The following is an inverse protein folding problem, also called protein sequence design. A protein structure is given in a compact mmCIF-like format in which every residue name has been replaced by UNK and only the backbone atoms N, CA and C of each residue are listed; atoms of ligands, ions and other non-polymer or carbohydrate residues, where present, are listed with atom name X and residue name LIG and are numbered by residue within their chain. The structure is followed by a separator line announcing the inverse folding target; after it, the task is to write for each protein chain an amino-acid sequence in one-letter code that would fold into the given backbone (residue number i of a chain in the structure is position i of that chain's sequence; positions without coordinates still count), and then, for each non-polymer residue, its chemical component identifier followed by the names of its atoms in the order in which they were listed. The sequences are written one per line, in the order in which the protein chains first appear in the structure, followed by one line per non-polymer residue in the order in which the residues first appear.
data_IF_339815261593
#
_entry.id   IF_339815261593
#
_cell.length_a   1.000
_cell.length_b   1.000
_cell.length_c   1.000
_cell.angle_alpha   90.00
_cell.angle_beta   90.00
_cell.angle_gamma   90.00
#
_symmetry.space_group_name_H-M   'P 1'
#
loop_
_entity.id
_entity.type
_entity.pdbx_description
1 polymer ?
#
# COMPACT_ATOMS: atom_id res chain seq x y z
N UNK A 1 14.94 -1.49 25.69
CA UNK A 1 14.24 -1.59 25.98
C UNK A 1 13.17 -1.47 26.06
N UNK A 2 12.92 -0.98 25.96
CA UNK A 2 12.31 -0.82 26.28
C UNK A 2 11.30 -1.43 25.91
N UNK A 3 11.22 -2.38 26.14
CA UNK A 3 10.23 -3.03 25.59
C UNK A 3 8.88 -2.50 26.24
N UNK A 4 8.33 -1.99 27.38
CA UNK A 4 7.47 -1.35 28.15
C UNK A 4 6.76 -0.41 26.86
N UNK A 5 7.84 -0.44 25.85
CA UNK A 5 6.91 0.22 25.03
C UNK A 5 6.29 -0.15 24.34
N UNK A 6 6.14 -1.37 23.68
CA UNK A 6 5.42 -1.84 23.13
C UNK A 6 4.43 -1.69 22.42
N UNK A 7 3.78 -1.53 23.73
CA UNK A 7 2.22 -1.13 23.01
C UNK A 7 1.75 0.08 22.63
N UNK A 8 2.74 1.21 22.84
CA UNK A 8 2.84 2.39 22.27
C UNK A 8 3.73 1.81 20.54
N UNK A 9 4.52 1.22 20.52
CA UNK A 9 4.83 0.84 18.92
C UNK A 9 4.29 0.35 18.58
N UNK A 10 3.21 -0.58 18.80
CA UNK A 10 2.05 -1.30 18.04
C UNK A 10 1.38 -0.29 17.11
N UNK A 11 0.97 0.43 17.83
CA UNK A 11 0.03 1.73 17.20
C UNK A 11 0.58 2.28 16.01
N UNK A 12 2.16 2.50 16.22
CA UNK A 12 2.77 3.06 15.29
C UNK A 12 3.72 2.01 14.09
N UNK A 13 3.07 0.59 14.18
CA UNK A 13 3.72 -0.04 13.11
C UNK A 13 4.08 0.39 11.95
N UNK A 14 2.74 0.78 11.40
CA UNK A 14 2.46 0.85 10.12
C UNK A 14 3.22 2.01 9.52
N UNK A 15 3.82 3.07 10.24
CA UNK A 15 4.62 4.11 10.12
C UNK A 15 6.36 3.64 10.14
N UNK A 16 6.52 2.47 10.75
CA UNK A 16 7.87 1.98 10.94
C UNK A 16 8.15 1.37 9.47
N UNK A 17 7.28 -0.01 9.26
CA UNK A 17 7.50 -0.16 8.13
C UNK A 17 6.98 0.44 7.27
N UNK A 18 6.18 1.69 7.08
CA UNK A 18 6.16 2.92 5.48
C UNK A 18 7.71 3.18 5.55
N UNK A 19 8.35 3.99 6.56
CA UNK A 19 9.67 4.14 6.58
C UNK A 19 10.59 3.26 6.36
N UNK A 20 10.64 2.22 6.57
CA UNK A 20 11.28 0.91 6.62
C UNK A 20 11.59 0.82 4.51
N UNK A 21 10.07 0.67 4.32
CA UNK A 21 9.95 0.29 2.48
C UNK A 21 10.73 1.74 1.93
N UNK A 22 10.61 2.37 2.69
CA UNK A 22 10.93 3.47 1.70
C UNK A 22 12.26 4.03 1.67
N UNK A 23 13.17 3.07 2.87
CA UNK A 23 14.39 2.82 2.88
C UNK A 23 14.93 2.15 1.90
N UNK A 24 13.89 0.71 1.56
CA UNK A 24 14.68 -0.21 0.67
C UNK A 24 13.91 0.29 -0.70
N UNK A 25 13.11 1.27 -0.89
CA UNK A 25 13.00 1.90 -2.52
C UNK A 25 14.24 2.31 -2.66
N UNK A 26 15.18 3.35 -1.63
CA UNK A 26 16.19 4.42 -2.30
C UNK A 26 17.39 3.68 -2.25
N UNK A 27 17.20 2.14 -1.97
CA UNK A 27 18.30 1.05 -2.36
C UNK A 27 18.08 0.56 -3.76
N UNK A 28 17.15 0.90 -4.15
CA UNK A 28 16.15 0.07 -5.42
C UNK A 28 15.93 -1.72 -4.81
N UNK A 29 15.66 -1.62 -3.73
CA UNK A 29 15.43 -2.93 -3.26
C UNK A 29 14.00 -3.45 -3.13
N UNK A 30 13.31 -3.59 -4.25
CA UNK A 30 11.95 -3.32 -4.44
C UNK A 30 10.76 -4.85 -3.84
N UNK A 31 12.39 -5.73 -3.52
CA UNK A 31 10.96 -7.30 -2.94
C UNK A 31 11.39 -6.84 -1.75
N UNK A 32 12.51 -6.22 -0.88
CA UNK A 32 12.22 -5.70 0.55
C UNK A 32 11.35 -4.78 1.01
N UNK A 33 11.21 -3.64 0.11
CA UNK A 33 10.37 -2.38 -0.11
C UNK A 33 8.56 -2.87 0.11
N UNK A 34 8.11 -3.90 -0.86
CA UNK A 34 7.11 -4.63 -1.02
C UNK A 34 6.70 -5.13 0.33
N UNK A 35 7.60 -6.01 0.70
CA UNK A 35 7.40 -6.72 1.86
C UNK A 35 6.96 -5.57 2.96
N UNK A 36 7.85 -4.31 3.12
CA UNK A 36 7.72 -3.92 4.46
C UNK A 36 6.47 -3.02 4.39
N UNK A 37 6.14 -2.77 3.25
CA UNK A 37 4.79 -2.03 2.86
C UNK A 37 3.26 -2.67 3.26
N UNK A 38 3.36 -4.20 3.13
CA UNK A 38 2.74 -5.21 3.10
C UNK A 38 2.30 -4.97 4.67
N UNK A 39 3.45 -5.14 5.51
CA UNK A 39 3.91 -5.20 6.70
C UNK A 39 3.27 -4.13 7.48
N UNK A 40 3.58 -2.93 6.94
CA UNK A 40 2.83 -1.43 7.35
C UNK A 40 1.07 -1.78 7.43
N UNK A 41 1.16 -2.19 6.08
CA UNK A 41 -0.86 -2.52 5.97
C UNK A 41 -1.01 -3.63 7.09
N UNK A 42 -0.33 -4.85 7.30
CA UNK A 42 -0.92 -5.86 8.21
C UNK A 42 -0.98 -5.40 9.27
N UNK A 43 0.19 -4.34 9.67
CA UNK A 43 0.03 -4.19 11.12
C UNK A 43 -0.78 -3.34 11.66
N UNK A 44 -1.63 -1.97 10.56
CA UNK A 44 -2.77 -1.25 10.82
C UNK A 44 -3.41 -1.07 11.38
N UNK A 45 -3.59 -0.34 13.02
CA UNK A 45 -4.40 -0.85 13.55
C UNK A 45 -5.93 0.11 13.07
N UNK A 46 -5.47 1.05 12.35
CA UNK A 46 -6.09 1.73 12.09
C UNK A 46 -6.71 1.66 10.32
N UNK A 47 -8.16 2.45 9.52
CA UNK A 47 -8.10 2.12 8.00
C UNK A 47 -8.22 3.91 7.81
N UNK A 48 -6.93 4.42 8.41
CA UNK A 48 -6.27 5.30 8.34
C UNK A 48 -5.68 6.09 7.08
N UNK A 49 -4.57 7.03 6.71
CA UNK A 49 -4.21 7.94 6.05
C UNK A 49 -2.97 7.40 5.75
N UNK A 50 -2.39 6.53 7.14
CA UNK A 50 -1.04 5.95 7.01
C UNK A 50 -0.97 4.68 6.49
N UNK A 51 -2.33 3.36 6.60
CA UNK A 51 -2.46 2.74 5.93
C UNK A 51 -2.71 2.78 4.31
N UNK A 52 -3.36 3.72 4.19
CA UNK A 52 -3.63 3.93 2.74
C UNK A 52 -2.48 4.00 1.40
N UNK A 53 -1.09 5.43 2.11
CA UNK A 53 -0.54 5.83 1.68
C UNK A 53 0.37 4.00 1.36
N UNK A 54 0.77 3.20 2.31
CA UNK A 54 1.48 1.99 2.32
C UNK A 54 0.37 1.22 0.89
N UNK A 55 -0.42 1.62 1.26
CA UNK A 55 -1.40 0.66 -0.18
C UNK A 55 -1.07 1.18 -1.55
N UNK A 56 -1.28 3.15 -1.44
CA UNK A 56 -1.04 3.61 -2.47
C UNK A 56 0.87 2.89 -3.00
N UNK A 57 1.43 3.03 -2.28
CA UNK A 57 2.98 2.93 -3.35
C UNK A 57 2.79 1.14 -3.00
N UNK A 58 2.30 -0.17 -2.45
CA UNK A 58 1.86 -1.26 -3.24
C UNK A 58 1.57 -0.73 -3.96
N UNK A 59 0.61 -0.41 -4.68
CA UNK A 59 -0.25 -0.06 -6.12
C UNK A 59 0.64 -0.18 -6.62
N UNK A 60 1.60 1.08 -6.49
CA UNK A 60 2.53 1.35 -7.52
C UNK A 60 3.58 0.63 -7.90
N UNK A 61 3.76 -0.30 -6.99
CA UNK A 61 5.12 -0.89 -7.40
C UNK A 61 4.42 -2.56 -7.68
N UNK A 62 3.31 -3.05 -7.21
CA UNK A 62 2.76 -4.06 -8.18
C UNK A 62 2.25 -3.73 -9.28
N UNK A 63 1.92 -2.80 -9.79
CA UNK A 63 1.48 -2.08 -11.32
C UNK A 63 2.80 -1.44 -11.95
N UNK A 64 4.09 -1.26 -11.52
CA UNK A 64 5.15 -1.48 -11.96
C UNK A 64 5.64 -2.73 -12.51
N UNK A 65 5.24 -4.23 -11.98
CA UNK A 65 5.68 -5.28 -12.23
C UNK A 65 4.91 -6.10 -13.07
N UNK A 66 3.76 -5.14 -13.41
CA UNK A 66 2.67 -6.09 -14.21
C UNK A 66 1.50 -6.85 -13.46
N UNK A 67 1.93 -6.93 -11.97
CA UNK A 67 0.78 -8.00 -10.92
C UNK A 67 -0.30 -7.11 -10.58
N UNK A 68 -0.93 -7.02 -11.76
CA UNK A 68 -2.64 -5.84 -11.72
C UNK A 68 -3.52 -6.79 -11.02
N UNK A 69 -3.33 -8.06 -10.71
CA UNK A 69 -4.20 -8.73 -9.44
C UNK A 69 -4.29 -8.31 -8.40
N UNK A 70 -2.81 -8.15 -8.03
CA UNK A 70 -2.43 -7.70 -6.94
C UNK A 70 -2.52 -6.17 -6.50
N UNK A 71 -2.32 -5.34 -7.47
CA UNK A 71 -2.25 -3.60 -7.53
C UNK A 71 -3.77 -3.40 -7.29
N UNK A 72 -4.38 -3.98 -7.61
CA UNK A 72 -6.23 -3.43 -7.61
C UNK A 72 -6.96 -3.38 -6.76
N UNK A 73 -6.46 -4.52 -5.80
CA UNK A 73 -7.06 -4.18 -4.07
C UNK A 73 -6.36 -3.26 -3.47
N UNK A 74 -5.08 -2.86 -4.02
CA UNK A 74 -4.42 -1.93 -3.19
C UNK A 74 -4.36 -0.59 -3.14
N UNK A 75 -5.15 -0.30 -4.39
CA UNK A 75 -5.57 1.07 -4.84
C UNK A 75 -6.77 1.59 -4.60
N UNK A 76 -7.89 0.12 -4.68
CA UNK A 76 -9.22 0.36 -4.33
C UNK A 76 -9.13 0.68 -2.76
N UNK A 77 -8.40 -0.31 -1.97
CA UNK A 77 -8.73 -0.33 -0.25
C UNK A 77 -7.78 1.38 0.23
N UNK A 78 -6.88 1.79 -1.15
CA UNK A 78 -6.07 3.15 -0.19
C UNK A 78 -7.39 4.12 0.08
N UNK A 79 -8.25 4.00 -1.43
CA UNK A 79 -9.54 4.86 -1.38
C UNK A 79 -10.40 5.17 -0.30
N UNK A 80 -10.59 4.13 0.38
CA UNK A 80 -11.20 4.56 1.90
C UNK A 80 -10.45 5.03 2.89
N UNK A 81 -9.26 5.10 2.58
CA UNK A 81 -8.40 5.74 3.89
C UNK A 81 -8.04 7.58 3.13
N UNK A 82 -8.32 7.63 2.17
CA UNK A 82 -8.25 9.18 1.52
C UNK A 82 -9.02 9.77 1.50
N UNK A 83 -8.96 11.05 1.59
CA UNK A 83 -10.08 12.26 1.37
C UNK A 83 -9.70 12.44 0.12
N UNK A 84 -11.50 13.27 -0.92
CA UNK A 84 -11.13 13.49 -2.54
C UNK A 84 -10.04 14.99 -2.45
N UNK A 85 -9.54 15.42 -1.52
CA UNK A 85 -8.87 16.27 -1.28
C UNK A 85 -7.40 16.18 -1.60
N UNK A 86 -7.00 14.71 -1.04
CA UNK A 86 -5.53 14.07 -0.97
C UNK A 86 -5.41 14.36 -2.31
N UNK A 87 -3.56 14.14 -2.19
CA UNK A 87 -3.42 15.30 -4.22
C UNK A 87 -3.20 13.76 -4.53
N UNK A 88 -3.12 12.56 -4.28
CA UNK A 88 -3.19 11.36 -5.09
C UNK A 88 -4.41 11.26 -5.52
N UNK A 89 -5.67 11.54 -4.83
CA UNK A 89 -6.86 10.53 -4.82
C UNK A 89 -7.48 10.43 -6.27
N UNK A 90 -7.00 11.51 -7.00
CA UNK A 90 -7.29 11.35 -8.43
C UNK A 90 -6.77 10.39 -9.11
N UNK A 91 -5.84 10.08 -8.93
CA UNK A 91 -4.45 9.49 -9.53
C UNK A 91 -5.06 7.69 -9.09
N UNK A 92 -5.16 7.75 -7.40
CA UNK A 92 -5.61 6.39 -7.39
C UNK A 92 -6.83 5.97 -7.92
N UNK A 93 -7.72 6.75 -7.92
CA UNK A 93 -9.29 7.08 -8.08
C UNK A 93 -9.24 6.05 -9.61
N UNK A 94 -8.66 6.95 -11.16
CA UNK A 94 -8.66 6.54 -12.20
C UNK A 94 -7.54 5.55 -12.28
N UNK A 95 -6.76 4.70 -11.47
CA UNK A 95 -5.97 3.47 -11.48
C UNK A 95 -6.82 2.74 -11.07
N UNK A 96 -7.44 2.78 -10.40
CA UNK A 96 -8.45 1.69 -9.66
C UNK A 96 -10.06 1.08 -10.72
N UNK A 97 -10.45 2.03 -11.18
CA UNK A 97 -11.34 1.92 -12.28
C UNK A 97 -10.49 1.00 -13.40
N UNK A 98 -9.29 1.25 -13.72
CA UNK A 98 -8.65 0.49 -14.78
C UNK A 98 -8.49 -0.69 -14.13
N UNK A 99 -7.85 -0.38 -13.32
CA UNK A 99 -7.14 -2.44 -12.87
C UNK A 99 -8.67 -2.88 -12.67
N UNK A 100 -9.92 -2.17 -12.16
CA UNK A 100 -10.82 -3.13 -12.54
C UNK A 100 -11.75 -3.64 -13.67
N UNK A 101 -11.30 -3.46 -14.67
CA UNK A 101 -11.29 -3.35 -15.73
C UNK A 101 -10.18 -4.86 -16.01
N UNK A 102 -9.13 -4.74 -15.75
CA UNK A 102 -8.25 -5.41 -16.44
C UNK A 102 -7.86 -6.43 -15.44
N UNK A 103 -8.31 -6.45 -14.19
CA UNK A 103 -8.16 -7.08 -13.19
C UNK A 103 -9.59 -8.66 -13.99
N UNK A 104 -10.48 -7.84 -14.51
CA UNK A 104 -11.70 -9.14 -14.93
C UNK A 104 -10.92 -9.82 -16.36
N UNK A 105 -10.26 -9.03 -17.14
CA UNK A 105 -9.87 -9.86 -18.36
C UNK A 105 -9.24 -10.84 -17.87
N UNK A 106 -7.67 -10.19 -17.09
CA UNK A 106 -6.72 -11.18 -16.94
C UNK A 106 -7.64 -12.55 -16.53
N UNK A 107 -8.70 -12.43 -15.39
CA UNK A 107 -8.97 -13.50 -14.46
C UNK A 107 -10.12 -14.29 -15.73
N UNK A 108 -10.56 -13.65 -16.35
CA UNK A 108 -11.27 -13.92 -17.54
C UNK A 108 -10.20 -15.01 -18.78
N UNK A 109 -8.92 -14.26 -18.94
CA UNK A 109 -7.99 -15.43 -19.81
C UNK A 109 -7.58 -16.28 -19.37
N UNK A 110 -7.24 -16.41 -17.93
CA UNK A 110 -6.39 -17.62 -17.29
C UNK A 110 -7.73 -17.88 -16.91
#
# INVERSE_FOLDING_TARGET
QRMAKSDKNKDLLDQVYYALGNVYMSREDTVNAIKNYELGVEKSTQNGLDKAICQIKLGDLYFQKRDYVKAQPNFSGALSGIQKEYKDYERVSKLSAILDELVVHVEAAG
#
